data_IF_979219299389
#
_entry.id   IF_979219299389
#
_cell.length_a   1.000
_cell.length_b   1.000
_cell.length_c   1.000
_cell.angle_alpha   90.00
_cell.angle_beta   90.00
_cell.angle_gamma   90.00
#
_symmetry.space_group_name_H-M   'P 1'
#
loop_
_entity.id
_entity.type
_entity.pdbx_description
1 polymer ?
#
# COMPACT_ATOMS: atom_id res chain seq x y z
N UNK A 1 37.22 10.94 -59.63
CA UNK A 1 36.10 9.91 -58.61
C UNK A 1 36.53 11.09 -57.42
N UNK A 2 36.29 11.69 -56.47
CA UNK A 2 35.95 11.96 -55.17
C UNK A 2 35.71 11.22 -53.69
N UNK A 3 36.44 10.57 -53.31
CA UNK A 3 35.95 9.55 -52.14
C UNK A 3 35.82 10.48 -51.32
N UNK A 4 34.64 9.94 -50.53
CA UNK A 4 33.82 10.90 -49.58
C UNK A 4 34.82 10.71 -48.30
N UNK A 5 34.54 11.86 -47.52
CA UNK A 5 34.84 12.68 -46.42
C UNK A 5 34.08 11.89 -45.56
N UNK A 6 34.40 10.88 -44.63
CA UNK A 6 33.20 10.49 -43.14
C UNK A 6 34.26 11.36 -42.11
N UNK A 7 33.11 12.08 -41.75
CA UNK A 7 32.27 12.29 -40.74
C UNK A 7 32.99 12.42 -39.19
N UNK A 8 32.92 13.48 -38.09
CA UNK A 8 33.28 13.50 -36.93
C UNK A 8 32.72 12.69 -36.33
N UNK A 9 33.44 11.90 -35.38
CA UNK A 9 33.08 10.79 -34.51
C UNK A 9 32.52 11.69 -33.17
N UNK A 10 31.47 11.51 -32.68
CA UNK A 10 30.70 11.97 -31.89
C UNK A 10 31.89 11.86 -30.44
N UNK A 11 31.60 12.50 -29.50
CA UNK A 11 32.11 13.02 -27.78
C UNK A 11 31.80 11.49 -27.18
N UNK A 12 32.72 10.99 -27.01
CA UNK A 12 32.09 9.90 -25.86
C UNK A 12 31.41 10.45 -24.85
N UNK A 13 30.18 9.82 -24.12
CA UNK A 13 29.61 10.08 -23.10
C UNK A 13 29.79 10.48 -22.01
N UNK A 14 29.55 11.93 -21.63
CA UNK A 14 30.27 12.42 -20.10
C UNK A 14 29.46 11.30 -18.95
N UNK A 15 30.02 10.92 -17.64
CA UNK A 15 29.18 10.42 -16.66
C UNK A 15 28.36 11.26 -15.77
N UNK A 16 27.10 10.25 -15.96
CA UNK A 16 25.74 11.10 -15.42
C UNK A 16 26.38 11.60 -13.83
N UNK A 17 26.01 12.28 -13.17
CA UNK A 17 25.94 12.59 -12.07
C UNK A 17 25.20 11.21 -11.15
N UNK A 18 26.09 9.94 -10.34
CA UNK A 18 25.72 9.19 -9.43
C UNK A 18 24.30 10.35 -8.58
N UNK A 19 23.24 9.63 -8.22
CA UNK A 19 22.23 10.27 -7.60
C UNK A 19 22.94 9.91 -6.28
N UNK A 20 23.48 11.31 -5.29
CA UNK A 20 24.12 11.45 -4.05
C UNK A 20 22.93 10.44 -3.19
N UNK A 21 23.99 9.85 -2.46
CA UNK A 21 23.02 8.78 -1.18
C UNK A 21 22.19 9.66 -0.64
N UNK A 22 21.00 9.87 -0.74
CA UNK A 22 19.96 10.34 0.39
C UNK A 22 20.22 9.92 2.13
N UNK A 23 19.84 10.86 2.57
CA UNK A 23 20.61 10.90 4.30
C UNK A 23 19.79 9.39 4.74
N UNK A 24 21.00 8.34 5.16
CA UNK A 24 21.06 7.35 6.13
C UNK A 24 19.74 7.45 7.28
N UNK A 25 18.89 7.03 7.46
CA UNK A 25 18.23 7.14 8.71
C UNK A 25 18.94 7.41 9.56
N UNK A 26 19.48 7.92 10.39
CA UNK A 26 20.05 8.05 11.93
C UNK A 26 19.29 6.79 12.62
N UNK A 27 21.06 6.37 13.51
CA UNK A 27 20.87 5.10 14.24
C UNK A 27 19.93 5.14 15.19
N UNK A 28 18.81 4.45 15.19
CA UNK A 28 18.11 4.77 16.31
C UNK A 28 18.59 3.77 17.95
N UNK A 29 18.13 3.96 18.61
CA UNK A 29 18.75 3.46 20.20
C UNK A 29 18.65 2.18 20.24
N UNK A 30 19.02 0.53 20.62
CA UNK A 30 18.89 -0.26 20.58
C UNK A 30 17.69 -0.49 21.89
N UNK A 31 16.31 -0.28 21.26
CA UNK A 31 15.42 -0.97 22.73
C UNK A 31 14.80 -2.10 22.09
N UNK A 32 14.87 -2.91 23.17
CA UNK A 32 14.81 -4.58 23.57
C UNK A 32 13.28 -4.69 22.20
N UNK A 33 14.00 -6.06 21.50
CA UNK A 33 12.88 -6.25 20.52
C UNK A 33 11.57 -6.67 21.27
N UNK A 34 10.35 -6.04 19.88
CA UNK A 34 9.33 -6.68 20.27
C UNK A 34 9.11 -7.36 18.93
N UNK A 35 8.39 -8.78 19.09
CA UNK A 35 7.30 -9.52 18.15
C UNK A 35 6.53 -8.31 17.51
N UNK A 36 7.04 -7.89 16.50
CA UNK A 36 5.74 -7.42 16.03
C UNK A 36 4.46 -7.43 16.02
N UNK A 37 3.91 -7.05 17.37
CA UNK A 37 2.99 -7.04 17.81
C UNK A 37 1.80 -5.61 17.44
N UNK A 38 0.63 -5.76 16.42
CA UNK A 38 0.41 -4.20 15.92
C UNK A 38 -0.26 -3.66 17.34
N UNK A 39 0.50 -2.21 17.44
CA UNK A 39 -0.01 -1.46 18.29
C UNK A 39 -1.32 -1.77 18.50
N UNK A 40 -2.01 -1.03 20.19
CA UNK A 40 -3.20 -1.56 20.04
C UNK A 40 -4.33 -0.59 19.29
N UNK A 41 -3.75 0.58 19.06
CA UNK A 41 -4.64 1.61 18.18
C UNK A 41 -4.82 0.54 16.48
N UNK A 42 -3.60 0.03 16.49
CA UNK A 42 -3.82 -0.56 14.96
C UNK A 42 -5.08 -1.20 14.78
N UNK A 43 -4.93 -3.02 16.32
CA UNK A 43 -5.51 -3.23 16.23
C UNK A 43 -7.09 -3.13 16.50
N UNK A 44 -7.17 -2.18 17.15
CA UNK A 44 -8.88 -1.65 17.22
C UNK A 44 -9.02 -0.93 15.71
N UNK A 45 -8.16 -0.73 14.35
CA UNK A 45 -8.74 -0.65 13.05
C UNK A 45 -9.79 -1.55 12.40
N UNK A 46 -8.95 -3.32 13.10
CA UNK A 46 -9.62 -4.15 12.59
C UNK A 46 -10.62 -4.86 13.36
N UNK A 47 -11.18 -4.39 14.63
CA UNK A 47 -11.74 -4.57 15.45
C UNK A 47 -13.52 -4.41 15.10
N UNK A 48 -14.75 -5.01 14.00
CA UNK A 48 -15.53 -4.81 13.44
C UNK A 48 -16.30 -5.57 14.58
N UNK A 49 -17.71 -5.05 15.18
CA UNK A 49 -18.87 -5.99 15.53
C UNK A 49 -19.50 -6.58 14.76
N UNK A 50 -19.07 -7.96 14.75
CA UNK A 50 -19.74 -9.08 13.84
C UNK A 50 -21.00 -9.20 13.55
N UNK A 51 -22.23 -8.77 14.70
CA UNK A 51 -23.83 -8.69 14.59
C UNK A 51 -24.12 -7.71 13.69
N UNK A 52 -23.25 -6.82 13.23
CA UNK A 52 -24.06 -5.84 12.43
C UNK A 52 -23.67 -6.49 10.81
N UNK A 53 -22.57 -6.62 10.57
CA UNK A 53 -21.97 -7.45 9.38
C UNK A 53 -22.89 -8.61 8.70
N UNK A 54 -22.87 -9.31 9.50
CA UNK A 54 -24.10 -10.91 9.01
C UNK A 54 -24.91 -10.41 8.41
N UNK A 55 -25.58 -9.07 8.80
CA UNK A 55 -27.03 -9.21 7.89
C UNK A 55 -26.70 -7.93 6.78
N UNK A 56 -25.24 -7.45 6.40
CA UNK A 56 -24.69 -6.88 5.20
C UNK A 56 -24.20 -8.00 4.02
N UNK A 57 -23.73 -8.94 4.57
CA UNK A 57 -23.02 -10.23 3.99
C UNK A 57 -24.38 -10.76 3.15
N UNK A 58 -25.54 -10.85 3.38
CA UNK A 58 -26.43 -11.19 3.00
C UNK A 58 -26.73 -10.58 1.21
N UNK A 59 -26.78 -9.20 1.79
CA UNK A 59 -26.78 -8.66 0.28
C UNK A 59 -25.71 -8.10 -0.90
N UNK A 60 -24.71 -8.35 0.05
CA UNK A 60 -23.57 -7.47 -0.79
C UNK A 60 -23.04 -8.76 -1.63
N UNK A 61 -22.31 -8.25 -2.81
CA UNK A 61 -21.63 -8.94 -3.99
C UNK A 61 -20.21 -9.15 -3.83
N UNK A 62 -19.96 -10.64 -3.89
CA UNK A 62 -18.93 -11.23 -3.65
C UNK A 62 -17.80 -9.91 -4.29
N UNK A 63 -16.54 -9.83 -3.83
CA UNK A 63 -15.32 -9.11 -4.39
C UNK A 63 -14.45 -10.02 -4.77
N UNK A 64 -14.97 -10.36 -6.13
CA UNK A 64 -13.48 -11.15 -6.63
C UNK A 64 -12.12 -10.57 -7.10
N UNK A 65 -12.33 -9.06 -7.22
CA UNK A 65 -11.31 -8.53 -7.45
C UNK A 65 -11.21 -6.99 -6.89
N UNK A 66 -10.21 -6.93 -5.92
CA UNK A 66 -10.55 -5.57 -4.96
C UNK A 66 -9.84 -3.97 -6.47
N UNK A 67 -9.09 -4.70 -7.07
CA UNK A 67 -8.57 -3.24 -7.81
C UNK A 67 -9.73 -3.27 -9.15
N UNK A 68 -10.67 -3.97 -9.05
CA UNK A 68 -11.86 -3.51 -10.48
C UNK A 68 -13.10 -3.76 -9.42
N UNK A 69 -13.40 -3.52 -7.88
CA UNK A 69 -14.12 -3.58 -6.92
C UNK A 69 -14.04 -1.89 -6.72
N UNK A 70 -13.26 -1.59 -6.34
CA UNK A 70 -12.98 0.03 -5.87
C UNK A 70 -13.59 0.88 -7.14
N UNK A 71 -14.23 1.65 -6.72
CA UNK A 71 -14.75 2.71 -7.32
C UNK A 71 -13.86 3.79 -7.43
N UNK A 72 -13.29 4.46 -8.64
CA UNK A 72 -12.30 5.71 -8.84
C UNK A 72 -12.49 6.76 -7.62
N UNK A 73 -13.11 6.90 -6.93
CA UNK A 73 -13.40 8.17 -5.82
C UNK A 73 -12.63 7.69 -5.03
N UNK A 74 -13.18 5.82 -4.78
CA UNK A 74 -12.71 5.09 -3.51
C UNK A 74 -11.00 5.11 -3.83
N UNK A 75 -10.70 4.62 -4.92
CA UNK A 75 -8.81 4.28 -5.24
C UNK A 75 -8.49 6.12 -5.08
N UNK A 76 -9.13 7.09 -5.58
CA UNK A 76 -8.42 8.35 -5.16
C UNK A 76 -7.67 8.36 -3.30
N UNK A 77 -8.99 8.50 -3.12
CA UNK A 77 -9.21 8.81 -1.19
C UNK A 77 -8.16 7.65 -0.85
N UNK A 78 -8.22 6.16 -1.06
CA UNK A 78 -7.24 5.80 0.04
C UNK A 78 -5.88 5.80 -0.67
N UNK A 79 -5.66 6.21 -2.02
CA UNK A 79 -4.04 6.42 -2.65
C UNK A 79 -3.47 7.59 -1.46
N UNK A 80 -4.08 8.85 -1.75
CA UNK A 80 -3.90 10.12 -0.87
C UNK A 80 -3.99 10.08 1.04
N UNK A 81 -4.64 9.26 1.25
CA UNK A 81 -5.02 8.99 2.57
C UNK A 81 -4.07 8.01 3.21
N UNK A 82 -4.06 6.98 2.74
CA UNK A 82 -3.54 5.45 3.70
C UNK A 82 -2.66 5.56 2.79
N UNK A 83 -1.64 6.08 1.40
CA UNK A 83 -0.43 5.26 0.79
C UNK A 83 0.09 6.64 0.76
N UNK A 84 0.12 7.67 0.91
CA UNK A 84 0.36 9.41 0.52
C UNK A 84 0.71 9.88 -0.60
N UNK A 85 -0.54 9.59 -1.08
CA UNK A 85 -0.56 9.74 -2.61
C UNK A 85 0.33 8.87 -3.74
N UNK A 86 0.41 7.78 -2.99
CA UNK A 86 1.19 7.08 -4.29
C UNK A 86 -0.02 5.60 -4.88
N UNK A 87 0.22 5.50 -6.12
CA UNK A 87 -0.76 5.05 -6.33
C UNK A 87 -0.43 3.52 -7.11
N UNK A 88 1.16 4.03 -7.05
CA UNK A 88 1.65 2.65 -7.53
C UNK A 88 1.75 1.84 -6.25
N UNK A 89 2.20 1.79 -4.74
CA UNK A 89 1.97 1.10 -3.75
C UNK A 89 0.50 0.62 -3.53
N UNK A 90 -0.22 1.76 -3.97
CA UNK A 90 -2.03 1.36 -3.42
C UNK A 90 -1.87 0.04 -4.69
N UNK A 91 -1.89 0.55 -6.06
CA UNK A 91 -2.25 -0.96 -6.85
C UNK A 91 -1.38 -2.60 -6.67
N UNK A 92 -0.12 -2.06 -6.01
CA UNK A 92 0.98 -3.04 -5.76
C UNK A 92 0.13 -4.00 -4.80
N UNK A 93 0.06 -3.21 -3.37
CA UNK A 93 -1.28 -3.72 -1.79
C UNK A 93 -2.21 -4.67 -2.50
N UNK A 94 -3.18 -4.03 -3.38
CA UNK A 94 -4.39 -4.67 -4.27
C UNK A 94 -4.24 -5.72 -4.59
N UNK A 95 -3.13 -5.68 -5.44
CA UNK A 95 -2.31 -6.96 -6.51
C UNK A 95 -2.28 -8.27 -5.72
N UNK A 96 -1.20 -7.37 -4.72
CA UNK A 96 -1.07 -8.37 -3.71
C UNK A 96 -1.87 -9.08 -2.72
N UNK A 97 -3.06 -8.36 -1.96
CA UNK A 97 -3.83 -9.10 -1.39
C UNK A 97 -4.76 -9.57 -2.56
N UNK A 98 -5.02 -9.40 -3.49
CA UNK A 98 -5.69 -10.24 -4.74
C UNK A 98 -5.20 -11.90 -5.04
N UNK A 99 -3.91 -11.34 -4.90
CA UNK A 99 -3.18 -12.79 -4.57
C UNK A 99 -2.72 -14.23 -3.37
N UNK A 100 -3.11 -13.42 -2.38
CA UNK A 100 -3.06 -14.17 -0.62
C UNK A 100 -5.13 -15.17 -1.07
N UNK A 101 -4.44 -15.82 -0.33
CA UNK A 101 -5.55 -17.13 -0.27
C UNK A 101 -6.36 -17.02 1.16
N UNK A 102 -6.06 -16.16 2.12
CA UNK A 102 -7.28 -15.33 2.98
C UNK A 102 -7.29 -14.32 3.90
N UNK A 103 -8.04 -14.06 4.51
CA UNK A 103 -8.13 -12.53 5.41
C UNK A 103 -7.03 -12.45 6.04
N UNK A 104 -6.56 -14.01 6.92
CA UNK A 104 -5.55 -13.88 7.98
C UNK A 104 -3.76 -13.05 7.73
N UNK A 105 -3.64 -13.68 6.25
CA UNK A 105 -2.65 -13.34 5.52
C UNK A 105 -2.57 -11.82 5.02
N UNK A 106 -3.85 -11.35 4.48
CA UNK A 106 -4.32 -10.44 4.28
C UNK A 106 -4.22 -8.75 5.39
N UNK A 107 -4.48 -9.39 6.59
CA UNK A 107 -4.79 -9.05 7.86
C UNK A 107 -3.17 -8.33 8.67
N UNK A 108 -2.21 -9.26 8.06
CA UNK A 108 -0.94 -9.29 8.69
C UNK A 108 -0.06 -8.01 7.22
N UNK A 109 -0.54 -8.07 6.39
CA UNK A 109 0.07 -6.78 5.26
C UNK A 109 -0.84 -5.71 5.81
N UNK A 110 -1.94 -5.98 6.29
CA UNK A 110 -2.88 -4.81 6.43
C UNK A 110 -2.14 -4.17 7.62
N UNK A 111 -1.64 -4.85 8.56
CA UNK A 111 -1.28 -4.00 10.21
C UNK A 111 0.27 -3.67 9.69
N UNK A 112 0.94 -4.20 9.27
CA UNK A 112 2.22 -3.87 8.44
C UNK A 112 2.00 -2.25 8.12
N UNK A 113 1.10 -1.89 6.56
CA UNK A 113 0.88 -0.81 6.25
C UNK A 113 0.45 0.12 7.21
N UNK A 114 -0.76 -0.25 8.15
CA UNK A 114 -1.13 0.56 8.58
C UNK A 114 -0.28 1.07 10.29
N UNK A 115 1.37 0.49 10.16
CA UNK A 115 1.84 1.29 11.24
C UNK A 115 3.18 2.16 10.37
N UNK A 116 3.07 1.83 9.02
CA UNK A 116 4.14 2.72 8.00
C UNK A 116 3.80 3.71 7.59
N UNK A 117 2.41 3.82 7.40
CA UNK A 117 1.36 5.15 7.18
C UNK A 117 0.46 5.43 7.98
N UNK A 118 1.00 4.79 9.25
CA UNK A 118 0.08 5.31 10.55
C UNK A 118 -1.36 5.19 10.18
N UNK A 119 -1.88 4.50 10.09
CA UNK A 119 -3.34 4.61 9.83
C UNK A 119 -4.13 4.82 11.39
N UNK A 120 -3.62 4.99 12.27
CA UNK A 120 -4.13 5.32 13.23
C UNK A 120 -4.81 6.26 14.00
N UNK A 121 -3.90 7.66 12.51
CA UNK A 121 -4.41 8.91 13.04
C UNK A 121 -6.26 9.16 12.59
N UNK A 122 -6.08 10.68 13.40
CA UNK A 122 -7.66 10.48 13.22
C UNK A 122 -8.36 10.52 11.84
N UNK A 123 -7.86 11.79 11.25
CA UNK A 123 -8.29 11.61 9.89
C UNK A 123 -7.83 10.43 9.11
N UNK A 124 -7.12 9.62 8.93
CA UNK A 124 -7.05 8.38 8.72
C UNK A 124 -7.68 6.89 9.04
N UNK A 125 -7.97 7.20 10.22
CA UNK A 125 -8.86 6.08 11.33
C UNK A 125 -10.25 5.54 10.51
N UNK A 126 -11.04 6.73 9.47
CA UNK A 126 -12.63 6.07 8.93
C UNK A 126 -12.07 5.57 7.54
N UNK A 127 -11.36 6.34 6.46
CA UNK A 127 -10.51 5.78 5.74
C UNK A 127 -10.04 4.09 5.40
N UNK A 128 -9.31 4.02 6.71
CA UNK A 128 -8.50 2.69 7.06
C UNK A 128 -9.19 1.59 7.58
N UNK A 129 -10.45 1.77 8.03
CA UNK A 129 -11.86 1.03 8.59
C UNK A 129 -12.09 0.43 6.93
N UNK A 130 -12.63 1.63 6.29
CA UNK A 130 -13.54 1.65 5.21
C UNK A 130 -12.63 0.51 4.63
N UNK A 131 -11.43 0.68 4.30
CA UNK A 131 -10.57 -0.06 3.06
C UNK A 131 -10.32 -1.47 4.05
N UNK A 132 -10.05 -1.72 5.34
CA UNK A 132 -10.01 -3.21 5.82
C UNK A 132 -11.33 -3.93 5.75
N UNK A 133 -12.27 -2.90 5.72
CA UNK A 133 -13.83 -3.66 5.24
C UNK A 133 -13.86 -4.27 3.98
N UNK A 134 -13.54 -3.76 3.06
CA UNK A 134 -13.69 -3.79 1.23
C UNK A 134 -12.78 -5.42 1.47
N UNK A 135 -11.69 -5.16 2.22
CA UNK A 135 -10.57 -6.09 2.11
C UNK A 135 -11.28 -7.72 2.34
N UNK A 136 -11.74 -7.39 3.50
CA UNK A 136 -12.48 -8.45 4.07
C UNK A 136 -13.96 -8.92 3.10
N UNK A 137 -14.49 -8.25 2.70
CA UNK A 137 -15.32 -8.31 1.88
C UNK A 137 -15.45 -9.98 1.17
N UNK A 138 -13.78 -9.62 0.11
CA UNK A 138 -13.40 -10.31 -0.50
C UNK A 138 -13.17 -11.58 -0.41
N UNK A 139 -12.76 -12.32 1.30
CA UNK A 139 -12.46 -13.37 1.82
C UNK A 139 -13.73 -14.11 2.32
N UNK A 140 -14.53 -13.50 2.46
CA UNK A 140 -16.27 -13.70 2.99
C UNK A 140 -17.32 -14.32 2.46
#
# INVERSE_FOLDING_TARGET
EPAPDPSPVPPPPQPRPVPQPQPQPQPRPPVAGPTVSPSKEVASLFEFKAAKELSEKLSERPVNDLTKALAINDRLLYMNELFGKDLNTLNDTLSTLNKLDGMDQARNLLFKLAEEYNWVDEERQPVAKDFIKLVRRRYQ
#
